data_IF_552898416810
#
_entry.id   IF_552898416810
#
_cell.length_a   1.000
_cell.length_b   1.000
_cell.length_c   1.000
_cell.angle_alpha   90.00
_cell.angle_beta   90.00
_cell.angle_gamma   90.00
#
_symmetry.space_group_name_H-M   'P 1'
#
loop_
_entity.id
_entity.type
_entity.pdbx_description
1 polymer ?
#
# COMPACT_ATOMS: atom_id res chain seq x y z
N UNK A 1 10.48 -1.00 -15.08
CA UNK A 1 9.62 -1.58 -14.03
C UNK A 1 10.02 -2.99 -13.80
N UNK A 2 10.32 -3.35 -12.45
CA UNK A 2 10.83 -4.48 -11.80
C UNK A 2 9.10 -5.65 -11.43
N UNK A 3 9.07 -6.79 -11.72
CA UNK A 3 8.39 -7.96 -10.89
C UNK A 3 8.44 -7.99 -9.84
N UNK A 4 7.85 -7.98 -8.77
CA UNK A 4 7.75 -9.01 -7.76
C UNK A 4 8.11 -10.24 -7.96
N UNK A 5 9.25 -10.79 -6.92
CA UNK A 5 10.01 -12.45 -7.22
C UNK A 5 8.77 -12.85 -5.48
N UNK A 6 8.43 -12.19 -4.95
CA UNK A 6 7.24 -12.52 -3.94
C UNK A 6 8.10 -13.46 -2.69
N UNK A 7 9.67 -12.49 -2.35
CA UNK A 7 10.36 -13.11 -1.79
C UNK A 7 11.16 -11.58 -1.11
N UNK A 8 10.74 -12.00 0.52
CA UNK A 8 11.96 -10.99 0.99
C UNK A 8 13.62 -10.96 1.06
N UNK A 9 13.95 -12.04 0.80
CA UNK A 9 15.11 -12.71 0.48
C UNK A 9 16.21 -11.37 -0.59
N UNK A 10 15.22 -10.70 -1.09
CA UNK A 10 16.63 -9.31 -2.18
C UNK A 10 15.77 -7.84 -1.45
N UNK A 11 15.02 -7.87 -0.30
CA UNK A 11 14.56 -6.85 -0.16
C UNK A 11 15.12 -5.89 0.99
N UNK A 12 16.63 -6.02 0.84
CA UNK A 12 17.59 -5.12 2.18
C UNK A 12 18.15 -3.99 1.53
N UNK A 13 17.85 -2.83 1.97
CA UNK A 13 18.50 -1.48 1.83
C UNK A 13 19.43 -1.35 0.47
N UNK A 14 20.22 -2.14 -0.27
CA UNK A 14 21.16 -2.41 -1.00
C UNK A 14 20.23 -2.88 -1.80
N UNK A 15 19.53 -3.37 -2.00
CA UNK A 15 18.33 -4.01 -3.32
C UNK A 15 17.85 -3.17 -4.02
N UNK A 16 17.16 -1.93 -3.10
CA UNK A 16 16.42 -0.82 -4.08
C UNK A 16 17.53 0.26 -4.66
N UNK A 17 16.90 0.82 -6.18
CA UNK A 17 17.71 1.46 -6.94
C UNK A 17 16.85 2.61 -7.07
N UNK A 18 16.99 4.33 -6.36
CA UNK A 18 16.65 5.13 -7.07
C UNK A 18 15.85 5.18 -8.15
N UNK A 19 14.78 5.42 -8.44
CA UNK A 19 14.00 5.88 -9.84
C UNK A 19 13.37 4.27 -10.28
N UNK A 20 13.42 3.21 -9.48
CA UNK A 20 13.07 1.88 -9.60
C UNK A 20 11.74 2.04 -9.35
N UNK A 21 11.00 1.11 -10.03
CA UNK A 21 9.45 1.21 -10.68
C UNK A 21 9.15 -0.27 -11.01
N UNK A 22 8.76 -0.58 -8.81
CA UNK A 22 7.86 -2.24 -8.56
C UNK A 22 6.74 -2.34 -9.06
N UNK A 23 5.97 -3.40 -9.70
CA UNK A 23 5.46 -3.90 -10.07
C UNK A 23 5.01 -4.89 -8.31
N UNK A 24 4.13 -5.07 -7.66
CA UNK A 24 3.48 -5.85 -6.90
C UNK A 24 3.29 -6.82 -7.44
N UNK A 25 3.49 -8.37 -7.18
CA UNK A 25 2.70 -9.48 -8.05
C UNK A 25 1.11 -9.88 -7.62
N UNK A 26 0.91 -9.48 -6.62
CA UNK A 26 -0.62 -10.12 -6.24
C UNK A 26 -1.60 -8.21 -6.33
N UNK A 27 -2.82 -9.00 -6.69
CA UNK A 27 -4.09 -7.89 -6.33
C UNK A 27 -5.07 -8.61 -5.36
N UNK A 28 -5.85 -7.59 -4.69
CA UNK A 28 -6.55 -8.16 -4.00
C UNK A 28 -8.14 -7.61 -3.85
N UNK A 29 -8.91 -8.40 -4.06
CA UNK A 29 -10.65 -7.42 -4.40
C UNK A 29 -11.51 -6.98 -2.96
N UNK A 30 -11.53 -6.25 -3.13
CA UNK A 30 -12.03 -5.74 -2.34
C UNK A 30 -13.57 -6.29 -1.56
N UNK A 31 -13.18 -7.09 -0.85
CA UNK A 31 -14.68 -7.87 -0.52
C UNK A 31 -15.51 -7.35 0.12
N UNK A 32 -16.78 -7.48 0.55
CA UNK A 32 -18.07 -6.97 1.00
C UNK A 32 -17.79 -6.98 2.44
N UNK A 33 -17.85 -7.95 2.71
CA UNK A 33 -17.86 -8.63 4.34
C UNK A 33 -16.26 -8.21 4.81
N UNK A 34 -15.24 -8.01 4.22
CA UNK A 34 -14.07 -7.56 5.00
C UNK A 34 -14.02 -5.94 4.88
N UNK A 35 -14.29 -5.35 3.98
CA UNK A 35 -14.47 -3.94 3.94
C UNK A 35 -15.48 -3.30 5.15
N UNK A 36 -16.63 -3.85 4.95
CA UNK A 36 -18.10 -3.64 5.93
C UNK A 36 -17.00 -3.90 8.01
N UNK A 37 -16.42 -5.23 7.76
CA UNK A 37 -15.79 -5.47 9.21
C UNK A 37 -14.73 -4.95 9.51
N UNK A 38 -13.64 -4.34 8.65
CA UNK A 38 -12.90 -3.54 8.95
C UNK A 38 -13.07 -1.84 9.20
N UNK A 39 -13.84 -1.79 8.75
CA UNK A 39 -15.01 -0.28 8.89
C UNK A 39 -15.50 -0.39 10.12
N UNK A 40 -16.47 -1.26 10.54
CA UNK A 40 -16.98 -1.67 12.41
C UNK A 40 -15.66 -1.66 13.20
N UNK A 41 -14.49 -2.24 12.66
CA UNK A 41 -13.35 -2.71 13.63
C UNK A 41 -12.51 -0.88 14.29
N UNK A 42 -12.63 -0.23 12.74
CA UNK A 42 -12.15 1.28 13.04
C UNK A 42 -13.05 2.37 13.54
N UNK A 43 -14.59 1.81 13.89
CA UNK A 43 -15.20 2.81 14.32
C UNK A 43 -15.86 3.32 13.67
N UNK A 44 -15.48 3.58 12.12
CA UNK A 44 -16.33 4.51 10.73
C UNK A 44 -17.46 3.82 10.80
N UNK A 45 -18.79 4.71 10.92
CA UNK A 45 -19.82 4.99 11.20
C UNK A 45 -20.83 5.41 9.84
N UNK A 46 -19.89 6.16 9.02
CA UNK A 46 -20.83 6.77 7.68
C UNK A 46 -21.60 5.67 6.86
N UNK A 47 -22.44 6.47 6.69
CA UNK A 47 -23.64 5.41 6.13
C UNK A 47 -23.43 4.73 5.03
N UNK A 48 -22.50 6.14 4.28
CA UNK A 48 -21.97 5.61 2.72
C UNK A 48 -21.16 4.77 2.47
N UNK A 49 -20.96 3.80 3.77
CA UNK A 49 -19.83 2.82 3.46
C UNK A 49 -21.03 1.43 4.01
N UNK A 50 -22.12 1.84 4.09
CA UNK A 50 -23.02 0.13 5.00
C UNK A 50 -24.30 0.10 4.31
N UNK A 51 -25.08 1.39 3.80
CA UNK A 51 -26.65 1.80 3.79
C UNK A 51 -26.44 1.69 1.86
N UNK A 52 -26.38 0.31 1.44
CA UNK A 52 -26.47 0.57 -0.24
C UNK A 52 -28.21 0.86 -0.88
N UNK A 53 -28.98 1.34 -0.36
CA UNK A 53 -30.63 1.90 0.02
C UNK A 53 -29.93 3.43 -0.45
N UNK A 54 -29.00 3.79 1.01
CA UNK A 54 -29.00 5.25 0.73
C UNK A 54 -28.41 5.69 -0.69
N UNK A 55 -27.17 4.62 -0.76
CA UNK A 55 -26.15 5.59 -1.74
C UNK A 55 -26.65 5.16 -3.24
N UNK A 56 -27.76 4.59 -3.60
CA UNK A 56 -28.10 4.40 -5.01
C UNK A 56 -28.83 5.74 -5.24
N UNK A 57 -29.37 6.76 -4.29
CA UNK A 57 -29.50 7.77 -4.49
C UNK A 57 -28.52 9.11 -4.88
N UNK A 58 -27.54 8.62 -4.28
CA UNK A 58 -26.03 9.55 -4.18
C UNK A 58 -25.55 9.51 -5.44
N UNK A 59 -24.66 10.87 -6.06
CA UNK A 59 -23.63 10.80 -6.92
C UNK A 59 -22.94 9.20 -7.87
N UNK A 60 -23.06 8.50 -6.17
CA UNK A 60 -21.77 7.86 -6.51
C UNK A 60 -22.67 6.21 -6.58
N UNK A 61 -24.15 6.32 -6.54
CA UNK A 61 -24.77 5.11 -7.30
C UNK A 61 -25.15 3.80 -6.45
N UNK A 62 -23.76 3.73 -5.69
CA UNK A 62 -23.46 2.27 -5.05
C UNK A 62 -22.62 2.58 -3.56
N UNK A 63 -22.49 1.60 -2.66
CA UNK A 63 -21.71 1.95 -1.52
C UNK A 63 -20.35 1.65 -1.89
N UNK A 64 -19.38 3.03 -0.72
CA UNK A 64 -18.33 3.52 -1.15
C UNK A 64 -17.28 2.24 -0.73
N UNK A 65 -16.20 2.12 -0.48
CA UNK A 65 -15.06 1.25 -0.28
C UNK A 65 -14.64 2.19 0.87
N UNK A 66 -14.64 2.27 2.38
CA UNK A 66 -13.66 3.08 3.29
C UNK A 66 -12.38 3.39 3.32
N UNK A 67 -11.78 4.93 2.72
CA UNK A 67 -10.71 5.28 2.44
C UNK A 67 -9.13 4.26 3.14
N UNK A 68 -9.36 4.66 4.37
CA UNK A 68 -8.79 3.56 5.17
C UNK A 68 -8.11 1.85 4.60
N UNK A 69 -9.48 1.56 4.45
CA UNK A 69 -9.12 0.02 3.94
C UNK A 69 -8.16 0.05 2.42
N UNK A 70 -8.95 1.12 1.90
CA UNK A 70 -7.90 1.52 0.48
C UNK A 70 -6.49 1.39 0.87
N UNK A 71 -6.09 2.69 1.65
CA UNK A 71 -4.69 3.09 1.70
C UNK A 71 -4.50 1.40 1.81
N UNK A 72 -4.46 0.96 3.70
CA UNK A 72 -4.09 -0.21 4.22
C UNK A 72 -4.12 -1.37 3.30
N UNK A 73 -4.93 -1.55 2.49
CA UNK A 73 -4.79 -2.91 0.94
C UNK A 73 -3.77 -2.50 0.33
N UNK A 74 -3.70 -1.01 -0.63
CA UNK A 74 -2.38 -0.56 -1.42
C UNK A 74 -0.78 -0.57 -0.18
N UNK A 75 -0.71 -0.47 0.98
CA UNK A 75 0.19 -0.77 1.41
C UNK A 75 0.78 -1.94 1.42
N UNK A 76 -0.54 -2.69 2.30
CA UNK A 76 -0.15 -4.50 2.18
C UNK A 76 0.13 -5.22 1.16
N UNK A 77 -0.28 -5.09 0.12
CA UNK A 77 -0.08 -5.12 -1.07
C UNK A 77 1.85 -5.20 -1.72
N UNK A 78 2.14 -3.39 -1.08
CA UNK A 78 3.06 -3.34 -1.62
C UNK A 78 4.55 -4.11 -0.10
N UNK A 79 3.97 -4.65 0.79
CA UNK A 79 4.71 -4.41 2.02
C UNK A 79 5.59 -5.48 1.87
N UNK A 80 5.71 -6.58 1.44
CA UNK A 80 6.69 -7.86 0.94
C UNK A 80 7.82 -7.73 0.62
N UNK A 81 7.57 -6.79 -0.62
CA UNK A 81 8.55 -6.02 -1.47
C UNK A 81 9.44 -4.93 -0.91
N UNK A 82 8.34 -4.25 0.12
CA UNK A 82 9.25 -2.69 -0.29
C UNK A 82 9.61 -2.99 2.29
N UNK A 83 8.73 -3.31 2.71
CA UNK A 83 9.01 -3.44 4.24
C UNK A 83 9.16 -5.10 4.96
N UNK A 84 9.39 -6.30 4.07
CA UNK A 84 9.92 -7.31 4.75
C UNK A 84 10.65 -7.33 5.29
N UNK A 85 12.13 -7.00 4.99
CA UNK A 85 13.12 -6.54 5.64
C UNK A 85 13.11 -5.04 6.41
N UNK A 86 12.02 -4.32 7.14
CA UNK A 86 11.64 -3.25 7.67
C UNK A 86 12.26 -3.21 9.19
N UNK A 87 13.16 -2.31 10.07
CA UNK A 87 13.29 -2.70 11.14
C UNK A 87 12.55 -1.66 12.11
N UNK A 88 11.54 -0.83 11.10
CA UNK A 88 10.44 0.61 11.49
C UNK A 88 9.93 1.40 10.34
N UNK A 89 8.73 1.69 10.63
CA UNK A 89 7.73 2.32 9.66
C UNK A 89 7.54 3.75 10.43
N UNK A 90 8.79 4.69 9.63
CA UNK A 90 8.80 5.92 9.73
C UNK A 90 8.02 6.88 9.68
N UNK A 91 6.73 6.86 8.92
CA UNK A 91 6.14 7.17 8.81
C UNK A 91 4.98 7.47 7.18
N UNK A 92 4.14 7.89 6.91
CA UNK A 92 3.33 7.82 5.64
C UNK A 92 2.79 9.46 5.35
N UNK A 93 3.36 10.00 4.29
CA UNK A 93 3.40 11.18 4.00
C UNK A 93 2.43 10.89 2.74
N UNK A 94 1.60 12.08 2.11
CA UNK A 94 1.29 12.78 1.09
C UNK A 94 0.20 11.89 0.49
N UNK A 95 -0.24 11.40 1.19
CA UNK A 95 -1.94 10.16 1.28
C UNK A 95 -2.88 11.39 0.10
N UNK A 96 -3.00 10.43 -1.26
CA UNK A 96 -4.55 10.77 -1.46
C UNK A 96 -5.33 10.11 -1.95
N UNK A 97 -6.57 9.69 -1.82
CA UNK A 97 -7.51 9.00 -2.34
C UNK A 97 -8.22 9.56 -3.72
N UNK A 98 -7.58 9.17 -5.01
CA UNK A 98 -7.55 9.45 -6.33
C UNK A 98 -9.33 9.30 -7.22
N UNK A 99 -9.95 8.36 -6.99
CA UNK A 99 -10.97 7.95 -6.98
C UNK A 99 -11.66 6.97 -6.09
N UNK A 100 -12.98 7.20 -6.02
CA UNK A 100 -13.73 6.26 -5.27
C UNK A 100 -13.63 4.60 -5.58
N UNK A 101 -13.60 4.09 -4.66
CA UNK A 101 -13.00 2.44 -4.33
C UNK A 101 -14.34 1.32 -3.79
N UNK A 102 -14.75 0.66 -5.03
CA UNK A 102 -16.27 -0.07 -4.34
C UNK A 102 -15.53 -1.16 -4.38
N UNK A 103 -16.89 -2.07 -3.80
CA UNK A 103 -16.95 -3.45 -3.12
C UNK A 103 -17.05 -4.26 -4.38
N UNK A 104 -16.25 -5.34 -5.03
CA UNK A 104 -16.13 -5.97 -5.67
C UNK A 104 -14.78 -5.38 -6.67
N UNK A 105 -14.16 -4.42 -6.58
CA UNK A 105 -13.05 -3.47 -7.31
C UNK A 105 -12.01 -4.41 -7.32
N UNK A 106 -11.21 -4.80 -7.73
CA UNK A 106 -9.75 -5.55 -7.61
C UNK A 106 -8.71 -4.43 -7.77
N UNK A 107 -7.98 -4.07 -6.35
CA UNK A 107 -6.72 -3.52 -6.40
C UNK A 107 -5.33 -4.10 -6.46
N UNK A 108 -4.32 -3.19 -7.35
CA UNK A 108 -3.26 -3.47 -7.77
C UNK A 108 -2.28 -2.42 -6.92
N UNK A 109 -0.98 -2.68 -6.81
CA UNK A 109 0.06 -1.86 -6.14
C UNK A 109 1.34 -1.83 -6.94
N UNK A 110 1.74 -0.60 -7.00
CA UNK A 110 3.47 -0.15 -8.06
C UNK A 110 3.48 0.83 -6.49
N UNK A 111 4.88 0.69 -6.43
CA UNK A 111 6.16 1.82 -5.68
C UNK A 111 7.21 2.05 -6.56
N UNK A 112 7.26 3.18 -6.15
CA UNK A 112 9.11 3.83 -7.12
C UNK A 112 9.37 3.77 -5.58
N UNK A 113 10.94 3.67 -5.85
CA UNK A 113 11.99 4.19 -5.17
C UNK A 113 12.12 5.62 -5.44
N UNK A 114 12.12 6.54 -4.04
CA UNK A 114 12.33 7.91 -4.31
C UNK A 114 13.11 8.35 -4.22
N UNK A 115 14.11 7.74 -3.14
CA UNK A 115 15.10 8.24 -2.05
C UNK A 115 15.64 7.17 -1.41
N UNK A 116 17.27 7.26 -0.69
CA UNK A 116 17.59 6.17 -0.50
C UNK A 116 19.03 7.22 0.57
N UNK A 117 18.72 7.02 1.79
CA UNK A 117 19.69 7.45 2.88
C UNK A 117 19.91 6.86 3.87
N UNK A 118 21.13 6.95 4.32
CA UNK A 118 21.93 6.18 5.38
C UNK A 118 21.18 6.78 6.73
N UNK A 119 21.16 5.45 7.57
CA UNK A 119 20.34 5.70 8.43
C UNK A 119 21.51 6.28 9.80
N UNK A 120 21.25 6.93 11.01
CA UNK A 120 22.27 6.82 12.20
C UNK A 120 22.80 5.39 12.87
N UNK A 121 22.43 4.85 12.43
CA UNK A 121 22.44 2.85 12.62
C UNK A 121 23.56 2.65 12.01
N UNK A 122 24.48 1.81 11.92
CA UNK A 122 25.27 1.26 10.49
C UNK A 122 24.52 0.16 9.91
N UNK A 123 23.51 -0.57 10.82
CA UNK A 123 23.38 -1.65 10.57
C UNK A 123 21.89 -1.67 9.58
N UNK A 124 21.35 -0.37 9.42
CA UNK A 124 20.17 0.16 8.52
C UNK A 124 20.25 1.15 7.61
N UNK A 125 19.21 1.26 6.94
CA UNK A 125 18.95 2.49 6.21
C UNK A 125 17.58 2.56 5.70
N UNK A 126 17.30 4.24 5.55
CA UNK A 126 16.06 4.93 5.54
C UNK A 126 15.77 4.89 3.76
N UNK A 127 14.51 3.87 3.39
CA UNK A 127 14.06 4.43 2.04
C UNK A 127 12.90 5.14 1.76
N UNK A 128 12.48 6.13 0.68
CA UNK A 128 11.33 6.31 0.72
C UNK A 128 10.88 5.78 -0.49
N UNK A 129 9.66 5.42 -0.41
CA UNK A 129 8.74 5.09 -1.34
C UNK A 129 7.47 5.48 -1.92
N UNK A 130 7.15 5.71 -3.12
CA UNK A 130 6.01 5.93 -3.97
C UNK A 130 4.96 5.11 -4.06
N UNK A 131 4.03 4.97 -3.08
CA UNK A 131 3.60 3.95 -3.77
C UNK A 131 1.90 4.13 -4.73
N UNK A 132 1.12 3.23 -5.53
CA UNK A 132 0.31 3.99 -6.41
C UNK A 132 -0.77 2.53 -6.81
N UNK A 133 -1.92 3.01 -6.11
CA UNK A 133 -3.08 1.96 -5.91
C UNK A 133 -3.95 2.34 -7.38
N UNK A 134 -4.01 1.32 -8.14
CA UNK A 134 -4.98 1.03 -9.32
C UNK A 134 -6.08 -0.08 -8.96
N UNK A 135 -7.26 0.34 -10.46
CA UNK A 135 -8.34 -0.83 -9.68
C UNK A 135 -7.98 -1.70 -10.88
N UNK A 136 -8.75 -2.86 -11.39
CA UNK A 136 -9.07 -3.80 -12.32
C UNK A 136 -9.12 -3.05 -13.71
N UNK A 137 -9.32 -1.56 -13.85
CA UNK A 137 -9.93 -0.99 -14.96
C UNK A 137 -8.41 0.35 -15.19
N UNK A 138 -7.15 0.05 -14.21
CA UNK A 138 -6.44 0.84 -14.66
C UNK A 138 -6.62 2.41 -13.73
N UNK A 139 -7.18 2.20 -13.39
CA UNK A 139 -7.69 3.59 -12.83
C UNK A 139 -7.26 3.81 -11.64
N UNK A 140 -6.40 4.84 -11.63
CA UNK A 140 -5.61 5.55 -10.04
C UNK A 140 -6.39 6.05 -9.10
N UNK A 141 -6.25 4.66 -8.04
CA UNK A 141 -7.25 5.27 -6.78
C UNK A 141 -6.65 5.40 -5.66
N UNK A 142 -5.54 5.42 -5.43
CA UNK A 142 -4.72 5.61 -4.04
C UNK A 142 -3.01 6.21 -4.87
N UNK A 143 -2.49 6.81 -4.04
CA UNK A 143 -1.33 7.24 -4.05
C UNK A 143 -0.55 7.57 -2.33
N UNK A 144 0.43 7.88 -2.18
CA UNK A 144 1.22 7.84 -0.88
C UNK A 144 2.44 7.40 -1.20
N UNK A 145 3.02 8.78 -0.01
CA UNK A 145 4.78 8.28 0.02
C UNK A 145 4.97 7.70 1.58
N UNK A 146 5.57 6.58 1.63
CA UNK A 146 6.13 5.54 2.94
C UNK A 146 8.09 5.89 3.40
N UNK A 147 7.84 5.84 4.39
CA UNK A 147 9.49 5.97 4.78
C UNK A 147 10.17 4.95 5.74
N UNK A 148 10.46 3.87 5.40
CA UNK A 148 10.88 2.76 6.08
C UNK A 148 12.40 2.88 6.13
N UNK A 149 12.82 2.73 7.42
CA UNK A 149 13.82 1.67 8.00
C UNK A 149 14.39 0.52 7.72
N UNK A 150 14.94 0.21 6.72
CA UNK A 150 14.96 -1.19 6.16
C UNK A 150 16.80 -1.68 6.43
N UNK A 151 16.82 -2.95 6.71
CA UNK A 151 17.86 -3.79 7.42
C UNK A 151 19.12 -3.37 6.17
N UNK A 152 20.09 -3.31 6.73
CA UNK A 152 21.76 -3.77 5.38
C UNK A 152 21.30 -5.21 5.38
N UNK A 153 21.65 -5.81 4.44
CA UNK A 153 22.41 -7.33 4.42
C UNK A 153 23.97 -7.62 4.94
N UNK A 154 24.94 -6.47 5.03
CA UNK A 154 26.33 -6.68 5.41
C UNK A 154 25.91 -6.93 7.00
N UNK A 155 24.78 -6.88 7.96
CA UNK A 155 24.69 -7.13 9.22
C UNK A 155 23.33 -8.16 9.25
N UNK A 156 22.52 -8.43 8.45
CA UNK A 156 21.14 -9.15 8.81
C UNK A 156 20.90 -10.16 8.16
N UNK A 157 21.69 -10.16 6.54
CA UNK A 157 21.63 -11.68 5.64
C UNK A 157 22.44 -12.73 6.00
N UNK A 158 21.86 -13.56 5.79
CA UNK A 158 22.51 -14.85 6.12
C UNK A 158 22.65 -15.26 7.33
N UNK A 159 21.76 -14.35 8.29
CA UNK A 159 21.95 -15.05 10.06
C UNK A 159 20.95 -15.84 9.93
#
# INVERSE_FOLDING_TARGET
>A
MKVSALTGKHNYFEDFTVGEVLKHARGKTVEPLEQVWITNVTMNTAEGHFNEHLMKSSPWGKRLGFGGVTISMCIGLAAQDTAENALMELGLHKIRLKAPVHHGDTLYCYSEVLEKTDADQPDAGIVRFKHYGVNQDDKHVFEGERWVLIKRRSHWGDK
#
